data_IF_773616020944
#
_entry.id   IF_773616020944
#
_cell.length_a   1.000
_cell.length_b   1.000
_cell.length_c   1.000
_cell.angle_alpha   90.00
_cell.angle_beta   90.00
_cell.angle_gamma   90.00
#
_symmetry.space_group_name_H-M   'P 1'
#
loop_
_entity.id
_entity.type
_entity.pdbx_description
1 polymer ?
#
# COMPACT_ATOMS: atom_id res chain seq x y z
N UNK A 1 5.79 28.93 8.96
CA UNK A 1 7.02 29.70 7.89
C UNK A 1 7.02 29.92 6.92
N UNK A 2 7.36 31.59 6.28
CA UNK A 2 6.64 31.58 5.07
C UNK A 2 7.69 31.08 3.98
N UNK A 3 7.12 30.15 3.38
CA UNK A 3 8.09 29.46 1.76
C UNK A 3 8.59 30.39 1.18
N UNK A 4 9.96 30.35 1.10
CA UNK A 4 10.71 31.31 0.33
C UNK A 4 11.22 30.56 -1.10
N UNK A 5 10.91 30.84 -2.17
CA UNK A 5 11.06 30.17 -3.57
C UNK A 5 12.60 30.19 -3.67
N UNK A 6 13.47 29.25 -3.01
CA UNK A 6 14.69 28.86 -3.59
C UNK A 6 14.39 27.86 -5.13
N UNK A 7 15.74 28.87 -6.04
CA UNK A 7 15.42 28.41 -7.28
C UNK A 7 16.36 27.65 -7.50
N UNK A 8 16.14 25.98 -7.29
CA UNK A 8 16.88 25.61 -7.99
C UNK A 8 17.57 25.13 -9.28
N UNK A 9 18.79 25.23 -10.12
CA UNK A 9 18.83 24.73 -11.08
C UNK A 9 18.13 23.30 -11.57
N UNK A 10 18.43 22.83 -12.94
CA UNK A 10 19.04 21.56 -13.33
C UNK A 10 19.73 20.57 -12.69
N UNK A 11 20.86 20.57 -12.24
CA UNK A 11 21.94 19.98 -12.37
C UNK A 11 22.10 19.93 -10.77
N UNK A 12 21.36 20.56 -9.60
CA UNK A 12 21.03 20.85 -8.46
C UNK A 12 20.14 20.32 -8.37
N UNK A 13 18.90 19.85 -9.01
CA UNK A 13 17.92 19.06 -9.20
C UNK A 13 18.00 17.21 -9.06
N UNK A 14 19.11 17.63 -9.84
CA UNK A 14 19.56 16.32 -10.11
C UNK A 14 21.15 15.67 -9.17
N UNK A 15 21.28 16.02 -8.28
CA UNK A 15 21.92 16.11 -7.44
C UNK A 15 20.93 15.84 -6.51
N UNK A 16 19.89 16.43 -5.68
CA UNK A 16 18.77 15.96 -4.90
C UNK A 16 18.34 14.85 -5.07
N UNK A 17 17.93 14.24 -6.51
CA UNK A 17 17.53 13.13 -6.43
C UNK A 17 17.90 12.14 -6.23
N UNK A 18 19.57 12.29 -6.85
CA UNK A 18 20.20 11.06 -6.57
C UNK A 18 20.73 10.46 -4.92
N UNK A 19 20.65 12.28 -3.89
CA UNK A 19 21.04 11.81 -2.82
C UNK A 19 19.62 11.43 -1.99
N UNK A 20 18.09 11.28 -2.47
CA UNK A 20 17.32 10.95 -1.92
C UNK A 20 17.21 9.51 -2.28
N UNK A 21 17.87 9.31 -3.22
CA UNK A 21 18.01 7.87 -3.63
C UNK A 21 18.77 7.20 -2.58
N UNK A 22 19.61 7.76 -1.60
CA UNK A 22 20.36 7.19 -0.98
C UNK A 22 22.14 7.33 -1.21
N UNK A 23 22.27 7.79 -2.35
CA UNK A 23 24.01 8.02 -3.14
C UNK A 23 24.56 8.58 -2.56
N UNK A 24 25.76 8.09 -2.44
CA UNK A 24 27.24 8.93 -1.65
C UNK A 24 27.99 9.65 -2.72
N UNK A 25 28.19 10.86 -1.90
CA UNK A 25 28.98 11.50 -2.63
C UNK A 25 29.28 11.04 -4.19
N UNK A 26 30.40 9.85 -3.99
CA UNK A 26 31.36 9.03 -5.37
C UNK A 26 30.60 8.35 -6.14
N UNK A 27 29.38 8.23 -5.66
CA UNK A 27 28.26 7.67 -6.67
C UNK A 27 27.83 8.83 -7.64
N UNK A 28 27.26 9.91 -6.74
CA UNK A 28 26.77 10.73 -7.51
C UNK A 28 27.37 11.54 -8.42
N UNK A 29 29.01 11.42 -8.18
CA UNK A 29 30.18 12.15 -8.77
C UNK A 29 30.07 11.16 -9.91
N UNK A 30 30.05 9.89 -10.01
CA UNK A 30 30.19 8.89 -11.39
C UNK A 30 28.84 8.97 -11.68
N UNK A 31 28.01 9.24 -11.20
CA UNK A 31 26.55 9.81 -12.47
C UNK A 31 26.62 10.87 -13.19
N UNK A 32 27.04 11.62 -12.72
CA UNK A 32 27.03 12.89 -12.73
C UNK A 32 28.65 13.91 -13.95
N UNK A 33 29.46 12.55 -14.17
CA UNK A 33 30.67 12.90 -14.82
C UNK A 33 31.68 13.71 -13.95
N UNK A 34 31.60 14.10 -12.57
CA UNK A 34 32.47 14.51 -11.54
C UNK A 34 33.40 13.57 -10.81
N UNK A 35 35.00 13.78 -10.17
CA UNK A 35 35.59 13.65 -9.14
C UNK A 35 34.64 13.87 -8.01
N UNK A 36 34.75 12.97 -7.10
CA UNK A 36 34.52 12.92 -5.78
C UNK A 36 34.63 14.33 -5.31
N UNK A 37 35.89 14.81 -5.01
CA UNK A 37 35.91 15.63 -4.44
C UNK A 37 34.97 17.12 -4.94
N UNK A 38 35.30 16.91 -6.06
CA UNK A 38 34.10 18.39 -6.54
C UNK A 38 32.89 18.09 -5.97
N UNK A 39 32.86 16.77 -5.96
CA UNK A 39 30.70 16.55 -5.48
C UNK A 39 31.00 16.84 -4.23
N UNK A 40 31.59 16.78 -3.54
CA UNK A 40 31.68 17.21 -1.90
C UNK A 40 31.69 18.54 -1.58
N UNK A 41 31.83 19.57 -3.17
CA UNK A 41 32.32 20.98 -2.89
C UNK A 41 30.45 21.35 -3.51
N UNK A 42 30.37 20.89 -4.79
CA UNK A 42 28.65 21.08 -5.08
C UNK A 42 28.10 20.74 -4.40
N UNK A 43 28.05 19.63 -3.46
CA UNK A 43 26.89 19.40 -2.44
C UNK A 43 26.63 19.96 -0.88
N UNK A 44 28.23 20.84 -0.35
CA UNK A 44 28.20 21.55 0.43
C UNK A 44 27.35 23.20 -0.06
N UNK A 45 27.94 23.69 -1.18
CA UNK A 45 27.39 24.86 -1.89
C UNK A 45 25.95 24.83 -1.74
N UNK A 46 25.21 23.80 -2.71
CA UNK A 46 24.00 23.25 -2.77
C UNK A 46 23.33 22.90 -1.34
N UNK A 47 23.89 22.78 -0.25
CA UNK A 47 23.34 23.02 1.02
C UNK A 47 23.35 24.34 1.97
N UNK A 48 24.17 24.60 1.40
CA UNK A 48 24.50 26.50 1.90
C UNK A 48 23.19 27.31 1.09
N UNK A 49 23.04 27.10 -0.11
CA UNK A 49 22.04 27.27 -1.29
C UNK A 49 20.31 27.08 -0.15
N UNK A 50 20.35 25.89 0.20
CA UNK A 50 19.05 25.45 0.46
C UNK A 50 18.59 26.24 2.03
N UNK A 51 19.66 26.46 2.41
CA UNK A 51 20.00 26.61 4.32
C UNK A 51 19.94 25.86 5.29
N UNK A 52 20.45 24.40 4.72
CA UNK A 52 20.15 23.24 5.50
C UNK A 52 21.90 22.67 6.05
N UNK A 53 22.00 22.15 7.18
CA UNK A 53 22.68 21.73 7.66
C UNK A 53 23.56 20.79 7.11
N UNK A 54 23.01 19.77 6.55
CA UNK A 54 23.33 18.54 6.05
C UNK A 54 22.54 17.48 4.94
N UNK A 55 23.10 16.61 4.73
CA UNK A 55 22.35 15.54 3.58
C UNK A 55 21.10 15.22 3.91
N UNK A 56 20.49 14.91 4.96
CA UNK A 56 19.49 14.51 5.67
C UNK A 56 18.25 15.76 5.48
N UNK A 57 19.10 16.74 5.56
CA UNK A 57 17.81 17.80 5.44
C UNK A 57 17.86 18.18 4.15
N UNK A 58 18.57 18.04 3.75
CA UNK A 58 18.70 18.41 2.18
C UNK A 58 18.09 17.42 1.00
N UNK A 59 17.66 16.20 1.58
CA UNK A 59 16.85 15.19 1.20
C UNK A 59 15.32 15.52 1.54
N UNK A 60 15.34 15.57 3.10
CA UNK A 60 13.73 16.03 3.48
C UNK A 60 13.45 17.43 2.84
N UNK A 61 14.46 18.57 2.25
CA UNK A 61 13.89 19.36 1.81
C UNK A 61 13.66 19.24 0.48
N UNK A 62 14.37 18.39 -0.36
CA UNK A 62 13.79 17.79 -1.72
C UNK A 62 12.60 17.07 -1.80
N UNK A 63 12.40 16.25 -0.50
CA UNK A 63 10.84 15.39 -0.76
C UNK A 63 9.74 16.48 0.08
N UNK A 64 9.86 17.42 0.56
CA UNK A 64 8.34 17.98 0.65
C UNK A 64 8.44 18.46 -0.34
N UNK A 65 9.34 19.20 -0.92
CA UNK A 65 9.33 20.01 -2.23
C UNK A 65 8.69 19.19 -3.29
N UNK A 66 9.03 17.98 -3.41
CA UNK A 66 8.66 17.22 -4.38
C UNK A 66 6.85 16.59 -3.84
N UNK A 67 6.69 16.43 -2.62
CA UNK A 67 5.31 15.85 -1.94
C UNK A 67 4.46 16.81 -2.38
N UNK A 68 4.79 18.56 -2.40
CA UNK A 68 3.87 19.62 -2.63
C UNK A 68 3.62 19.67 -4.20
N UNK A 69 5.12 19.17 -5.15
CA UNK A 69 4.72 19.07 -6.25
C UNK A 69 4.15 18.05 -6.80
N UNK A 70 4.00 16.99 -6.13
CA UNK A 70 3.37 15.64 -5.97
C UNK A 70 2.16 15.65 -5.27
N UNK A 71 1.04 16.49 -5.96
CA UNK A 71 -0.28 15.63 -6.00
C UNK A 71 0.10 14.39 -6.26
N UNK A 72 -0.90 12.95 -5.56
CA UNK A 72 -0.48 11.71 -5.96
C UNK A 72 -1.41 11.35 -7.49
N UNK A 73 -2.01 12.72 -8.00
CA UNK A 73 -2.47 12.66 -9.59
C UNK A 73 -0.96 12.52 -10.48
N UNK A 74 0.11 12.78 -10.31
CA UNK A 74 1.37 12.74 -10.92
C UNK A 74 1.88 11.53 -11.53
N UNK A 75 1.62 10.60 -10.26
CA UNK A 75 2.29 9.05 -10.78
C UNK A 75 0.87 8.09 -11.35
N UNK A 76 0.26 9.12 -11.96
CA UNK A 76 -1.38 8.45 -12.57
C UNK A 76 -1.33 8.77 -13.92
N UNK A 77 -0.26 9.70 -14.34
CA UNK A 77 -0.19 10.25 -15.59
C UNK A 77 1.41 10.20 -16.69
N UNK A 78 1.93 9.03 -16.15
CA UNK A 78 3.08 8.82 -17.34
C UNK A 78 3.17 7.20 -17.90
N UNK A 79 2.70 6.35 -17.28
CA UNK A 79 2.24 5.25 -17.87
C UNK A 79 1.24 5.10 -18.22
N UNK A 80 1.00 4.39 -19.98
CA UNK A 80 -0.43 4.12 -20.85
C UNK A 80 -0.81 3.04 -19.77
N UNK A 81 -2.34 3.10 -19.78
CA UNK A 81 -3.30 2.37 -19.29
C UNK A 81 -3.41 0.73 -19.87
N UNK A 82 -3.76 0.30 -19.20
CA UNK A 82 -3.78 -1.29 -19.44
C UNK A 82 -4.01 -1.10 -21.38
N UNK A 83 -2.94 -1.74 -21.99
CA UNK A 83 -3.18 -1.91 -23.27
C UNK A 83 -4.53 -2.92 -23.58
N UNK A 84 -5.14 -2.40 -24.65
CA UNK A 84 -6.55 -2.97 -25.31
C UNK A 84 -6.92 -4.53 -24.98
N UNK A 85 -5.69 -5.48 -25.10
CA UNK A 85 -5.38 -6.80 -24.66
C UNK A 85 -4.71 -7.14 -23.98
N UNK A 86 -4.25 -6.27 -22.71
CA UNK A 86 -3.59 -6.92 -21.73
C UNK A 86 -4.27 -7.08 -20.53
N UNK A 87 -3.99 -8.07 -19.78
CA UNK A 87 -5.69 -8.24 -18.63
C UNK A 87 -4.54 -7.86 -17.28
N UNK A 88 -5.85 -7.57 -16.54
CA UNK A 88 -5.47 -6.88 -15.34
C UNK A 88 -4.11 -7.03 -14.67
N UNK A 89 -4.31 -8.77 -14.51
CA UNK A 89 -3.21 -9.34 -13.63
C UNK A 89 -1.60 -9.01 -14.05
N UNK A 90 -1.75 -8.99 -15.55
CA UNK A 90 -0.46 -8.44 -16.57
C UNK A 90 -0.35 -7.00 -15.78
N UNK A 91 -0.76 -5.97 -15.86
CA UNK A 91 -0.69 -4.73 -15.81
C UNK A 91 -0.85 -4.41 -14.25
N UNK A 92 -1.19 -5.20 -13.10
CA UNK A 92 -0.72 -4.85 -11.88
C UNK A 92 0.80 -5.75 -11.57
N UNK A 93 1.08 -6.57 -12.31
CA UNK A 93 2.68 -7.17 -12.70
C UNK A 93 3.40 -6.15 -12.89
N UNK A 94 3.42 -5.66 -14.35
CA UNK A 94 4.18 -4.21 -14.87
C UNK A 94 4.38 -3.33 -14.10
N UNK A 95 3.25 -2.73 -13.12
CA UNK A 95 2.79 -1.50 -12.41
C UNK A 95 3.38 -1.70 -10.85
N UNK A 96 2.12 -2.14 -10.36
CA UNK A 96 1.73 -2.25 -8.86
C UNK A 96 0.04 -2.17 -8.88
N UNK A 97 -0.30 -3.34 -7.36
CA UNK A 97 -1.89 -3.18 -7.42
C UNK A 97 -2.32 -1.76 -7.65
N UNK A 98 -2.30 -0.92 -7.08
CA UNK A 98 -2.73 0.76 -6.55
C UNK A 98 -2.81 1.11 -8.02
N UNK A 99 -1.57 1.45 -8.96
CA UNK A 99 -2.03 2.10 -10.18
C UNK A 99 -2.87 1.17 -10.78
N UNK A 100 -3.04 -0.71 -10.80
CA UNK A 100 -3.70 -1.21 -11.91
C UNK A 100 -5.48 -1.19 -11.24
N UNK A 101 -5.50 -0.76 -10.32
CA UNK A 101 -6.60 -0.55 -9.91
C UNK A 101 -7.16 0.53 -9.51
N UNK A 102 -6.32 1.56 -9.30
CA UNK A 102 -6.93 2.84 -10.27
C UNK A 102 -8.12 3.49 -8.68
N UNK A 103 -8.83 3.92 -9.77
CA UNK A 103 -10.20 4.45 -8.32
C UNK A 103 -10.98 3.49 -8.07
N UNK A 104 -10.38 1.99 -8.69
CA UNK A 104 -11.25 0.75 -7.81
C UNK A 104 -10.83 0.42 -6.52
N UNK A 105 -9.11 0.89 -5.98
CA UNK A 105 -8.47 0.60 -4.51
C UNK A 105 -9.50 1.25 -3.89
N UNK A 106 -10.54 2.61 -3.82
CA UNK A 106 -11.76 3.15 -3.21
C UNK A 106 -12.75 1.95 -2.53
N UNK A 107 -12.69 0.88 -2.96
CA UNK A 107 -13.60 -0.44 -2.53
C UNK A 107 -12.83 -1.54 -1.87
N UNK A 108 -11.51 -1.25 -1.67
CA UNK A 108 -10.65 -2.33 -1.16
C UNK A 108 -10.13 -1.61 0.14
N UNK A 109 -10.67 -2.47 1.64
CA UNK A 109 -9.65 -2.04 2.65
C UNK A 109 -10.91 -1.49 3.41
N UNK A 110 -10.01 -1.24 4.83
CA UNK A 110 -11.34 -0.15 5.94
C UNK A 110 -11.22 1.01 5.37
N UNK A 111 -12.56 1.19 5.95
CA UNK A 111 -12.87 2.95 5.51
C UNK A 111 -13.31 3.21 4.49
N UNK A 112 -13.05 1.93 3.14
CA UNK A 112 -13.62 2.22 1.98
C UNK A 112 -14.74 2.77 1.52
N UNK A 113 -15.66 3.14 0.47
CA UNK A 113 -16.64 4.00 -0.14
C UNK A 113 -17.87 2.89 0.76
N UNK A 114 -17.65 1.60 0.45
CA UNK A 114 -18.57 0.92 1.33
C UNK A 114 -19.08 1.50 2.50
N UNK A 115 -17.96 1.58 3.07
CA UNK A 115 -18.18 2.18 4.73
C UNK A 115 -18.58 3.25 4.44
N UNK A 116 -18.83 4.67 3.38
CA UNK A 116 -18.80 6.03 4.43
C UNK A 116 -20.16 5.89 3.50
N UNK A 117 -20.83 5.19 2.10
CA UNK A 117 -22.08 5.06 2.24
C UNK A 117 -23.16 4.07 3.36
N UNK A 118 -22.01 3.35 4.16
CA UNK A 118 -23.25 2.74 5.32
C UNK A 118 -23.59 3.70 6.43
N UNK A 119 -22.55 4.64 6.45
CA UNK A 119 -22.08 6.09 7.52
C UNK A 119 -22.96 6.92 7.29
N UNK A 120 -23.16 7.61 5.52
CA UNK A 120 -24.41 8.38 5.21
C UNK A 120 -25.71 7.67 5.55
N UNK A 121 -26.15 6.32 4.92
CA UNK A 121 -27.34 5.99 5.26
C UNK A 121 -27.80 5.62 6.41
N UNK A 122 -26.73 5.50 7.79
CA UNK A 122 -27.32 5.91 8.51
C UNK A 122 -27.83 7.31 10.09
N UNK A 123 -27.21 8.21 8.75
CA UNK A 123 -27.27 9.82 8.82
C UNK A 123 -26.38 10.30 10.02
N UNK A 124 -24.73 9.63 10.23
CA UNK A 124 -23.62 9.77 10.70
C UNK A 124 -23.13 10.73 10.30
N UNK A 125 -22.88 12.07 10.73
CA UNK A 125 -22.12 13.41 10.05
C UNK A 125 -20.44 12.61 10.78
N UNK A 126 -19.86 12.42 10.28
CA UNK A 126 -18.26 12.75 11.24
C UNK A 126 -17.93 13.65 11.48
N UNK A 127 -17.78 13.60 12.83
CA UNK A 127 -16.97 14.87 13.10
C UNK A 127 -15.17 15.08 12.89
N UNK A 128 -14.14 15.92 12.76
CA UNK A 128 -12.96 16.07 12.21
C UNK A 128 -11.95 14.93 12.87
N UNK A 129 -12.04 14.54 13.69
CA UNK A 129 -11.13 13.47 14.66
C UNK A 129 -11.40 12.24 13.96
N UNK A 130 -12.83 11.59 13.49
CA UNK A 130 -13.09 10.40 12.57
C UNK A 130 -12.89 10.49 11.14
N UNK A 131 -13.00 11.79 10.57
CA UNK A 131 -12.70 12.20 9.38
C UNK A 131 -11.46 11.83 9.06
N UNK A 132 -10.73 12.76 10.01
CA UNK A 132 -9.19 12.49 10.26
C UNK A 132 -8.07 10.82 10.22
N UNK A 133 -8.52 10.07 11.03
CA UNK A 133 -9.06 8.58 11.00
C UNK A 133 -8.89 8.00 9.74
N UNK A 134 -10.17 8.13 9.16
CA UNK A 134 -11.09 7.66 8.04
C UNK A 134 -9.38 8.18 7.08
N UNK A 135 -9.00 8.96 6.40
CA UNK A 135 -8.13 9.47 5.85
C UNK A 135 -7.09 8.90 6.51
N UNK A 136 -6.31 9.00 7.19
CA UNK A 136 -5.41 7.89 7.36
C UNK A 136 -5.18 6.23 7.02
N UNK A 137 -6.58 5.92 7.30
CA UNK A 137 -6.66 4.45 6.89
C UNK A 137 -6.55 4.36 5.39
N UNK A 138 -7.04 5.06 5.02
CA UNK A 138 -6.66 5.27 3.20
C UNK A 138 -5.78 5.15 3.27
N UNK A 139 -4.88 6.13 3.40
CA UNK A 139 -3.35 6.18 3.19
C UNK A 139 -3.06 5.30 3.33
N UNK A 140 -3.35 4.33 4.50
CA UNK A 140 -2.45 3.01 5.02
C UNK A 140 -2.62 2.33 3.64
N UNK A 141 -3.84 1.85 3.38
CA UNK A 141 -4.47 0.96 2.45
C UNK A 141 -3.65 1.57 0.94
N UNK A 142 -4.00 2.68 0.45
CA UNK A 142 -3.23 3.13 -0.71
C UNK A 142 -1.81 2.63 -1.01
N UNK A 143 -1.00 3.30 0.42
CA UNK A 143 0.37 2.39 0.54
C UNK A 143 1.08 0.81 0.23
N UNK A 144 -0.56 -0.01 0.85
CA UNK A 144 -0.42 -1.07 1.24
C UNK A 144 -0.27 -1.81 -0.57
N UNK A 145 -1.15 -1.03 -1.18
CA UNK A 145 -1.70 -1.46 -3.13
C UNK A 145 -0.86 -0.92 -3.84
N UNK A 146 -0.42 0.17 -3.06
CA UNK A 146 1.17 0.70 -4.26
C UNK A 146 2.63 -0.09 -3.78
N UNK A 147 2.38 -1.09 -2.75
CA UNK A 147 3.99 -1.65 -2.35
C UNK A 147 4.25 -0.75 -1.10
N UNK A 148 4.04 0.18 -0.69
CA UNK A 148 5.21 1.19 -0.24
C UNK A 148 4.90 0.44 1.35
N UNK A 149 6.13 -0.49 1.55
CA UNK A 149 5.87 -0.94 2.78
C UNK A 149 6.79 0.01 4.03
N UNK A 150 7.44 0.91 3.15
CA UNK A 150 8.50 1.69 3.81
C UNK A 150 7.68 2.50 4.54
N UNK A 151 6.17 3.19 4.50
CA UNK A 151 5.33 4.10 5.03
C UNK A 151 5.36 3.16 6.63
N UNK A 152 4.91 1.88 6.06
CA UNK A 152 4.68 1.42 7.54
C UNK A 152 5.40 0.73 8.98
N UNK A 153 7.09 1.24 8.09
CA UNK A 153 8.71 1.32 8.90
C UNK A 153 8.39 2.16 9.51
N UNK A 154 8.58 3.50 8.53
CA UNK A 154 8.57 4.60 9.21
C UNK A 154 7.42 5.51 10.63
N UNK A 155 6.43 4.69 10.02
CA UNK A 155 5.01 4.77 11.31
C UNK A 155 5.87 4.00 12.81
N UNK A 156 6.29 2.83 12.32
CA UNK A 156 6.85 1.92 13.58
C UNK A 156 7.95 3.24 14.33
N UNK A 157 8.97 3.52 13.41
CA UNK A 157 10.34 4.50 14.27
C UNK A 157 9.86 5.81 14.25
N UNK A 158 8.53 6.11 14.30
CA UNK A 158 8.51 7.76 14.35
C UNK A 158 7.41 6.98 15.79
N UNK A 159 7.04 6.15 16.37
CA UNK A 159 5.73 6.03 17.48
C UNK A 159 4.42 6.25 16.96
N UNK A 160 4.38 6.52 15.51
CA UNK A 160 2.92 6.85 15.37
C UNK A 160 2.04 5.51 15.18
N UNK A 161 2.43 4.30 15.04
CA UNK A 161 1.71 3.01 14.53
C UNK A 161 1.21 2.62 15.94
N UNK A 162 1.93 2.73 17.35
CA UNK A 162 1.07 2.88 18.58
C UNK A 162 0.06 3.57 18.46
N UNK A 163 -0.21 4.66 18.01
CA UNK A 163 -1.29 5.63 18.17
C UNK A 163 -2.42 4.93 17.51
N UNK A 164 -1.97 4.93 15.98
CA UNK A 164 -2.88 4.18 14.79
C UNK A 164 -3.79 2.68 15.20
N UNK A 165 -2.89 2.13 16.25
CA UNK A 165 -3.23 0.67 16.72
C UNK A 165 -4.26 1.01 17.47
N UNK A 166 -4.32 2.47 18.64
CA UNK A 166 -5.07 2.93 19.58
C UNK A 166 -6.11 3.02 18.83
N UNK A 167 -5.99 4.03 17.93
CA UNK A 167 -7.50 4.71 17.49
C UNK A 167 -8.35 3.86 16.93
N UNK A 168 -7.48 2.88 15.89
CA UNK A 168 -8.16 1.68 15.26
C UNK A 168 -6.71 0.24 14.70
N UNK A 169 -7.49 -0.43 15.75
CA UNK A 169 -6.75 -1.78 15.80
C UNK A 169 -6.31 -2.56 14.65
N UNK A 170 -7.98 -2.49 13.31
CA UNK A 170 -7.14 -2.90 12.11
C UNK A 170 -6.61 -2.45 11.43
N UNK A 171 -6.16 -0.83 11.61
CA UNK A 171 -5.17 -0.51 10.58
C UNK A 171 -4.12 -0.67 11.53
N UNK A 172 -3.63 -0.71 12.43
CA UNK A 172 -2.84 -1.06 13.13
C UNK A 172 -2.14 -2.71 12.73
N UNK A 173 -3.08 -3.80 12.34
CA UNK A 173 -3.19 -5.12 12.36
C UNK A 173 -2.35 -5.20 10.39
N UNK A 174 -2.75 -4.02 9.61
CA UNK A 174 -2.72 -3.27 8.68
C UNK A 174 -1.42 -3.18 8.28
N UNK A 175 -0.47 -2.29 9.44
CA UNK A 175 0.58 -1.71 9.27
C UNK A 175 0.97 -2.68 9.59
N UNK A 176 1.15 -3.97 10.53
CA UNK A 176 1.85 -5.37 10.97
C UNK A 176 2.23 -6.22 9.69
N UNK A 177 1.31 -6.28 9.07
CA UNK A 177 1.07 -7.32 7.58
C UNK A 177 2.00 -6.18 6.59
N UNK A 178 2.04 -5.35 6.20
CA UNK A 178 3.15 -4.64 5.86
C UNK A 178 4.50 -4.34 6.19
N UNK A 179 4.84 -4.43 7.26
CA UNK A 179 6.15 -4.97 7.61
C UNK A 179 6.34 -6.33 7.42
N UNK A 180 5.52 -7.25 7.37
CA UNK A 180 5.97 -8.65 7.24
C UNK A 180 6.28 -9.21 5.83
N UNK A 181 5.24 -7.70 5.17
CA UNK A 181 5.41 -8.38 3.55
C UNK A 181 6.40 -8.00 2.91
N UNK A 182 6.95 -6.20 3.53
CA UNK A 182 8.06 -5.63 3.19
C UNK A 182 9.40 -5.78 3.54
N UNK A 183 9.26 -7.15 4.03
CA UNK A 183 10.66 -7.89 4.87
C UNK A 183 11.40 -7.14 6.06
N UNK A 184 10.44 -6.33 6.55
CA UNK A 184 11.20 -5.69 8.33
C UNK A 184 10.87 -6.78 9.24
N UNK A 185 11.37 -8.31 9.51
CA UNK A 185 11.00 -9.00 10.47
C UNK A 185 11.36 -8.09 11.49
N UNK A 186 12.02 -8.29 11.94
CA UNK A 186 12.57 -8.10 13.17
C UNK A 186 11.59 -6.78 13.91
N UNK A 187 10.95 -5.47 12.98
CA UNK A 187 10.08 -4.88 13.56
C UNK A 187 8.49 -5.18 13.76
N UNK A 188 8.05 -6.20 12.20
CA UNK A 188 6.94 -6.88 12.28
C UNK A 188 6.82 -7.59 13.79
N UNK A 189 7.68 -8.61 14.49
CA UNK A 189 7.92 -9.15 15.46
C UNK A 189 7.42 -8.13 16.83
N UNK A 190 8.65 -7.22 16.77
CA UNK A 190 8.61 -6.43 17.88
C UNK A 190 6.65 -6.05 17.95
N UNK A 191 6.07 -5.70 16.62
CA UNK A 191 5.07 -4.52 16.57
C UNK A 191 4.11 -5.65 16.95
N UNK A 192 4.37 -6.73 16.43
CA UNK A 192 3.22 -7.96 16.77
C UNK A 192 2.63 -8.28 18.44
N UNK A 193 3.65 -7.66 19.37
CA UNK A 193 3.65 -8.30 20.62
C UNK A 193 2.89 -7.35 20.80
N UNK A 194 3.39 -5.74 20.75
CA UNK A 194 2.06 -4.28 20.61
C UNK A 194 0.45 -5.20 20.65
N UNK A 195 0.58 -5.31 19.27
CA UNK A 195 -1.07 -5.88 18.92
C UNK A 195 -1.57 -6.74 20.05
N UNK A 196 -0.75 -7.80 19.98
CA UNK A 196 -1.08 -8.94 21.06
C UNK A 196 -1.18 -8.43 22.29
N UNK A 197 -0.28 -7.70 22.88
CA UNK A 197 -0.59 -7.08 24.45
C UNK A 197 -1.88 -6.17 24.33
N UNK A 198 -2.06 -5.21 23.16
CA UNK A 198 -3.57 -4.83 23.37
C UNK A 198 -4.76 -5.76 23.20
N UNK A 199 -4.83 -6.55 22.31
CA UNK A 199 -5.82 -7.76 22.50
C UNK A 199 -6.06 -7.98 23.82
N UNK A 200 -5.06 -8.46 24.28
CA UNK A 200 -5.01 -8.80 25.90
C UNK A 200 -5.89 -8.14 26.93
N UNK A 201 -5.87 -6.60 26.78
CA UNK A 201 -6.53 -6.15 26.98
C UNK A 201 -7.56 -5.15 26.59
N UNK A 202 -8.15 -6.28 25.93
CA UNK A 202 -9.50 -6.29 25.76
C UNK A 202 -9.99 -5.18 24.47
N UNK A 203 -8.88 -4.24 24.22
CA UNK A 203 -9.47 -3.26 23.17
C UNK A 203 -8.05 -3.25 22.36
N UNK A 204 -8.08 -4.51 21.83
CA UNK A 204 -7.28 -4.60 20.75
C UNK A 204 -7.69 -5.34 19.35
N UNK A 205 -6.81 -5.92 18.33
CA UNK A 205 -7.39 -6.38 17.08
C UNK A 205 -7.97 -8.00 17.57
N UNK A 206 -8.69 -8.26 16.66
CA UNK A 206 -9.20 -9.73 17.22
C UNK A 206 -8.76 -10.96 17.09
N UNK A 207 -8.81 -12.16 17.66
CA UNK A 207 -8.61 -13.55 17.61
C UNK A 207 -7.60 -13.60 16.46
N UNK A 208 -8.90 -13.19 15.42
CA UNK A 208 -8.72 -13.90 13.84
C UNK A 208 -7.92 -13.06 12.93
N UNK A 209 -7.45 -12.05 13.31
CA UNK A 209 -6.77 -10.53 12.57
C UNK A 209 -5.43 -10.72 13.17
N UNK A 210 -5.21 -11.57 14.62
CA UNK A 210 -3.88 -11.91 15.49
C UNK A 210 -3.47 -13.45 14.48
N UNK A 211 -4.49 -14.51 14.69
CA UNK A 211 -3.88 -15.65 13.69
C UNK A 211 -3.62 -15.49 12.55
N UNK A 212 -3.90 -14.42 11.31
CA UNK A 212 -3.88 -13.83 10.30
C UNK A 212 -2.31 -13.53 10.29
N UNK A 213 -1.76 -12.56 11.26
CA UNK A 213 -0.78 -12.16 11.21
C UNK A 213 0.60 -13.23 11.51
N UNK A 214 -0.09 -14.27 12.23
CA UNK A 214 1.03 -15.18 12.68
C UNK A 214 1.43 -16.09 11.38
N UNK A 215 0.11 -16.30 10.23
CA UNK A 215 0.33 -17.03 9.44
C UNK A 215 1.50 -16.83 8.55
N UNK A 216 0.87 -14.65 8.03
CA UNK A 216 1.67 -14.70 7.15
C UNK A 216 2.65 -13.86 7.89
N UNK A 217 3.35 -13.86 8.98
CA UNK A 217 5.07 -13.70 9.29
C UNK A 217 5.22 -15.37 8.68
N UNK A 218 4.88 -16.53 9.22
CA UNK A 218 4.92 -17.91 8.89
C UNK A 218 5.34 -17.83 7.65
N UNK A 219 4.49 -17.69 6.49
CA UNK A 219 4.44 -17.81 5.20
C UNK A 219 5.30 -16.62 4.40
N UNK A 220 5.98 -16.08 5.18
CA UNK A 220 7.08 -14.91 4.70
C UNK A 220 8.53 -15.44 4.90
N UNK A 221 8.49 -15.94 6.34
CA UNK A 221 10.19 -16.02 6.73
C UNK A 221 10.39 -17.34 6.60
N UNK A 222 9.63 -18.42 6.35
CA UNK A 222 9.38 -19.66 6.01
C UNK A 222 9.56 -20.25 4.68
N UNK A 223 8.82 -19.86 3.64
CA UNK A 223 7.96 -19.64 2.20
C UNK A 223 6.80 -21.31 2.79
N UNK A 224 6.41 -20.71 4.10
CA UNK A 224 5.65 -22.33 4.51
C UNK A 224 4.52 -22.25 3.40
N UNK A 225 4.32 -23.70 3.09
CA UNK A 225 3.25 -23.81 2.14
C UNK A 225 1.89 -23.85 2.65
N UNK A 226 2.01 -24.57 4.02
CA UNK A 226 0.69 -24.61 4.95
C UNK A 226 -0.24 -23.10 5.41
N UNK A 227 0.64 -22.37 6.15
CA UNK A 227 0.48 -21.02 6.24
C UNK A 227 -0.16 -20.31 5.46
N UNK A 228 0.75 -20.27 3.77
CA UNK A 228 0.10 -19.42 2.91
C UNK A 228 -1.47 -20.09 2.70
N UNK A 229 -1.65 -21.99 3.09
CA UNK A 229 -2.86 -21.95 2.77
C UNK A 229 -4.06 -21.95 4.01
N UNK A 230 -3.49 -21.40 4.88
CA UNK A 230 -4.10 -20.58 5.81
C UNK A 230 -4.99 -19.13 5.54
N UNK A 231 -3.35 -18.51 4.79
CA UNK A 231 -4.05 -17.04 4.40
C UNK A 231 -5.20 -17.22 3.15
N UNK A 232 -5.32 -18.12 2.58
CA UNK A 232 -5.72 -18.50 1.54
C UNK A 232 -7.21 -18.97 2.04
N UNK A 233 -7.77 -19.28 3.22
CA UNK A 233 -8.23 -20.24 3.20
C UNK A 233 -9.28 -18.42 3.78
N UNK A 234 -8.92 -17.87 4.31
CA UNK A 234 -8.94 -16.33 4.92
C UNK A 234 -9.83 -15.63 4.10
N UNK A 235 -8.86 -15.41 2.73
CA UNK A 235 -9.47 -14.64 1.63
C UNK A 235 -10.43 -15.66 0.93
N UNK A 236 -10.67 -16.59 1.11
CA UNK A 236 -12.42 -17.44 0.54
C UNK A 236 -13.24 -17.19 1.20
N UNK A 237 -13.14 -17.04 2.87
CA UNK A 237 -14.16 -16.81 3.74
C UNK A 237 -15.76 -15.97 2.97
N UNK A 238 -16.42 -17.15 2.51
CA UNK A 238 -17.71 -16.55 2.07
C UNK A 238 -18.56 -15.65 3.26
N UNK A 239 -18.93 -14.42 3.23
CA UNK A 239 -19.66 -13.13 3.73
C UNK A 239 -19.35 -11.78 3.34
N UNK A 240 -19.81 -10.87 4.17
CA UNK A 240 -20.11 -9.58 3.49
C UNK A 240 -18.25 -9.43 3.72
N UNK A 241 -17.62 -8.76 2.91
CA UNK A 241 -16.45 -8.19 2.52
C UNK A 241 -15.83 -7.48 3.42
N UNK A 242 -15.12 -8.45 4.20
CA UNK A 242 -14.59 -7.83 5.86
C UNK A 242 -12.71 -7.20 5.22
N UNK A 243 -12.41 -6.22 6.01
CA UNK A 243 -11.24 -5.34 6.25
C UNK A 243 -10.12 -6.42 5.78
N UNK A 244 -10.01 -7.77 6.59
CA UNK A 244 -9.13 -9.24 6.71
C UNK A 244 -9.20 -9.71 5.49
N UNK A 245 -10.07 -10.07 5.30
CA UNK A 245 -10.42 -10.17 3.56
C UNK A 245 -9.58 -9.78 2.56
N UNK A 246 -9.97 -8.64 2.93
CA UNK A 246 -9.47 -8.12 1.69
C UNK A 246 -7.82 -7.98 1.64
N UNK A 247 -7.19 -7.57 3.46
CA UNK A 247 -5.62 -7.70 3.52
C UNK A 247 -5.03 -9.10 3.01
N UNK A 248 -6.11 -10.04 3.56
CA UNK A 248 -5.46 -11.82 3.01
C UNK A 248 -5.48 -11.78 1.46
N UNK A 249 -6.23 -11.08 0.51
CA UNK A 249 -5.96 -10.62 -0.55
C UNK A 249 -4.77 -10.63 -1.20
N UNK A 250 -4.48 -9.11 -0.56
CA UNK A 250 -3.96 -8.70 -0.99
C UNK A 250 -1.97 -9.02 -0.61
N UNK A 251 -1.64 -9.56 0.71
CA UNK A 251 -1.20 -10.32 1.10
C UNK A 251 -0.79 -11.74 0.16
N UNK A 252 -1.70 -12.30 -0.58
CA UNK A 252 -1.16 -13.00 -1.05
C UNK A 252 -0.68 -12.64 -2.75
N UNK A 253 -1.33 -11.67 -3.30
CA UNK A 253 -0.28 -10.98 -4.43
C UNK A 253 0.68 -11.29 -4.02
N UNK A 254 1.18 -10.47 -2.84
CA UNK A 254 2.51 -9.83 -2.69
C UNK A 254 3.54 -11.57 -2.02
N UNK A 255 2.87 -12.73 -1.40
CA UNK A 255 3.55 -13.39 -1.28
C UNK A 255 3.96 -14.49 -2.85
N UNK A 256 2.96 -14.22 -3.89
CA UNK A 256 3.07 -15.41 -5.18
C UNK A 256 4.32 -14.04 -5.66
N UNK A 257 4.36 -12.62 -5.57
CA UNK A 257 5.30 -11.94 -6.27
C UNK A 257 6.66 -12.04 -5.71
N UNK A 258 6.55 -12.59 -4.43
CA UNK A 258 8.04 -12.67 -3.60
C UNK A 258 8.62 -13.92 -4.03
N UNK A 259 7.80 -14.78 -4.15
CA UNK A 259 8.10 -16.39 -4.87
C UNK A 259 8.08 -16.41 -6.48
N UNK A 260 7.74 -15.57 -6.99
CA UNK A 260 8.09 -15.64 -8.59
C UNK A 260 7.25 -16.34 -9.52
N UNK A 261 6.05 -16.51 -8.64
CA UNK A 261 4.89 -17.08 -9.11
C UNK A 261 4.03 -16.54 -10.02
N UNK A 262 4.16 -16.02 -11.26
CA UNK A 262 3.68 -14.92 -12.25
C UNK A 262 1.81 -15.52 -12.18
N UNK A 263 1.74 -16.77 -12.56
CA UNK A 263 0.10 -16.78 -12.82
C UNK A 263 -0.41 -17.41 -11.19
N UNK A 264 0.12 -17.51 -10.49
CA UNK A 264 -0.69 -17.08 -9.12
C UNK A 264 -0.60 -15.74 -8.60
N UNK A 265 -0.26 -14.84 -8.66
CA UNK A 265 0.58 -13.53 -8.03
C UNK A 265 -0.55 -12.60 -9.59
N UNK A 266 -0.70 -13.00 -11.05
CA UNK A 266 -1.92 -12.40 -11.62
C UNK A 266 -3.18 -12.66 -11.46
N UNK A 267 -3.47 -14.08 -11.03
CA UNK A 267 -4.56 -14.50 -10.60
C UNK A 267 -4.83 -13.91 -9.06
N UNK A 268 -4.52 -13.76 -8.15
CA UNK A 268 -4.36 -12.95 -6.94
C UNK A 268 -4.93 -11.47 -7.39
N UNK A 269 -4.30 -10.74 -8.46
CA UNK A 269 -4.60 -9.32 -8.40
C UNK A 269 -6.34 -9.25 -8.84
N UNK A 270 -5.94 -10.25 -10.26
CA UNK A 270 -7.09 -10.22 -10.17
C UNK A 270 -8.70 -10.39 -9.38
N UNK A 271 -8.66 -11.26 -8.56
CA UNK A 271 -9.59 -11.53 -7.10
C UNK A 271 -9.85 -10.31 -6.34
N UNK A 272 -8.45 -9.47 -6.08
CA UNK A 272 -8.39 -7.84 -5.94
C UNK A 272 -9.78 -7.62 -6.20
N UNK A 273 -9.63 -7.18 -7.75
CA UNK A 273 -10.11 -6.26 -8.61
C UNK A 273 -11.73 -6.90 -8.47
N UNK A 274 -11.77 -8.27 -9.33
CA UNK A 274 -13.05 -8.96 -9.05
C UNK A 274 -13.89 -8.31 -7.09
N UNK A 275 -13.22 -8.57 -6.02
CA UNK A 275 -13.76 -8.09 -5.07
C UNK A 275 -14.26 -6.74 -4.75
N UNK A 276 -13.03 -6.00 -5.69
CA UNK A 276 -13.70 -4.41 -5.53
C UNK A 276 -14.66 -4.15 -6.76
N UNK A 277 -15.24 -4.81 -7.93
CA UNK A 277 -15.96 -5.03 -8.55
C UNK A 277 -17.56 -5.24 -7.91
N UNK A 278 -17.23 -6.18 -7.37
CA UNK A 278 -18.67 -7.01 -6.05
C UNK A 278 -18.91 -5.98 -5.04
N UNK A 279 -18.52 -5.37 -4.87
CA UNK A 279 -18.48 -4.17 -4.13
C UNK A 279 -19.50 -2.42 -4.69
N UNK A 280 -18.66 -2.60 -5.48
CA UNK A 280 -18.84 -1.54 -6.39
C UNK A 280 -20.60 -1.62 -7.07
N UNK A 281 -20.56 -3.31 -7.33
CA UNK A 281 -21.83 -3.62 -8.05
C UNK A 281 -22.91 -3.86 -6.73
N UNK A 282 -22.41 -3.87 -5.20
CA UNK A 282 -24.00 -3.63 -4.20
C UNK A 282 -24.18 -2.64 -3.77
N UNK A 283 -22.94 -1.34 -3.91
CA UNK A 283 -23.72 0.15 -3.98
C UNK A 283 -24.46 0.14 -5.21
N UNK A 284 -24.39 -0.10 -6.42
CA UNK A 284 -25.28 -0.06 -7.44
C UNK A 284 -26.70 -0.82 -7.17
N UNK A 285 -26.55 -1.69 -6.74
CA UNK A 285 -28.14 -2.13 -6.37
C UNK A 285 -28.52 -1.63 -4.85
N UNK A 286 -27.49 -0.87 -4.34
CA UNK A 286 -28.20 -0.52 -3.46
C UNK A 286 -28.78 1.64 -3.64
N UNK A 287 -28.86 1.81 -5.07
CA UNK A 287 -29.32 2.90 -5.35
C UNK A 287 -27.74 4.13 -5.52
N UNK A 288 -26.76 3.43 -5.78
CA UNK A 288 -25.22 4.22 -5.31
C UNK A 288 -25.24 4.72 -6.48
N UNK A 289 -24.44 5.53 -7.09
CA UNK A 289 -23.33 5.54 -8.13
C UNK A 289 -21.98 5.85 -7.66
N UNK A 290 -21.28 4.89 -7.22
CA UNK A 290 -19.92 5.39 -6.63
C UNK A 290 -18.73 5.52 -7.66
N UNK A 291 -19.00 5.64 -8.96
CA UNK A 291 -18.35 6.08 -9.79
C UNK A 291 -18.83 7.39 -10.85
N UNK A 292 -18.39 8.41 -11.13
CA UNK A 292 -18.71 9.17 -12.47
C UNK A 292 -18.38 7.97 -13.59
N UNK A 293 -19.15 8.48 -14.97
CA UNK A 293 -19.47 8.21 -16.20
C UNK A 293 -18.12 7.86 -16.55
N UNK A 294 -17.37 8.55 -16.50
CA UNK A 294 -15.79 8.55 -17.02
C UNK A 294 -14.83 7.47 -16.12
N UNK A 295 -15.26 7.30 -14.85
CA UNK A 295 -13.65 6.19 -14.15
C UNK A 295 -14.32 4.60 -14.30
N UNK A 296 -15.40 3.99 -15.44
CA UNK A 296 -15.59 2.83 -15.17
C UNK A 296 -14.09 2.02 -16.20
N UNK A 297 -13.44 1.30 -15.41
CA UNK A 297 -13.29 0.45 -16.35
C UNK A 297 -13.80 -1.12 -16.72
N UNK A 298 -13.40 -1.39 -17.76
CA UNK A 298 -14.01 -2.35 -18.52
C UNK A 298 -14.68 -3.32 -17.44
N UNK A 299 -16.43 -3.61 -17.46
CA UNK A 299 -16.86 -4.40 -16.62
C UNK A 299 -16.75 -6.17 -16.84
N UNK A 300 -16.12 -6.86 -15.52
CA UNK A 300 -15.88 -8.14 -15.70
C UNK A 300 -17.30 -8.89 -16.51
N UNK A 301 -17.00 -9.63 -17.43
CA UNK A 301 -17.93 -10.86 -18.01
C UNK A 301 -19.05 -10.95 -16.84
N UNK A 302 -20.37 -11.21 -17.46
CA UNK A 302 -21.18 -11.54 -16.02
C UNK A 302 -21.00 -13.04 -15.52
N UNK A 303 -21.18 -12.86 -13.87
CA UNK A 303 -20.18 -13.76 -13.38
C UNK A 303 -19.60 -13.10 -12.02
N UNK A 304 -19.16 -12.23 -12.04
CA UNK A 304 -17.84 -11.78 -11.31
C UNK A 304 -17.95 -12.28 -10.06
N UNK A 305 -18.52 -13.07 -8.97
CA UNK A 305 -18.96 -13.95 -7.94
C UNK A 305 -18.02 -15.27 -8.19
N UNK A 306 -18.36 -15.76 -9.25
CA UNK A 306 -18.01 -17.15 -9.98
C UNK A 306 -16.84 -17.15 -10.54
N UNK A 307 -16.14 -15.81 -10.96
CA UNK A 307 -15.20 -15.24 -11.66
C UNK A 307 -13.94 -15.25 -10.48
N UNK A 308 -14.82 -14.49 -9.12
CA UNK A 308 -13.31 -14.40 -8.19
C UNK A 308 -13.28 -15.98 -7.38
N UNK A 309 -14.73 -16.73 -7.35
CA UNK A 309 -14.02 -18.03 -6.92
C UNK A 309 -13.18 -18.89 -7.79
N UNK A 310 -13.49 -18.70 -9.27
CA UNK A 310 -12.09 -19.55 -9.50
C UNK A 310 -11.01 -19.41 -9.77
N UNK A 311 -10.43 -17.70 -9.98
CA UNK A 311 -10.13 -17.06 -9.72
C UNK A 311 -8.95 -17.43 -8.50
N UNK A 312 -9.85 -17.42 -7.48
CA UNK A 312 -8.95 -17.55 -6.28
C UNK A 312 -8.56 -18.80 -6.06
N UNK A 313 -9.63 -20.26 -6.67
CA UNK A 313 -9.10 -21.43 -6.63
C UNK A 313 -7.87 -22.13 -7.25
N UNK A 314 -7.42 -21.23 -8.35
CA UNK A 314 -6.24 -20.79 -9.29
C UNK A 314 -4.94 -21.37 -7.93
N UNK A 315 -5.45 -20.45 -6.92
CA UNK A 315 -3.92 -19.74 -6.15
C UNK A 315 -3.53 -20.81 -4.96
N UNK A 316 -4.42 -22.26 -4.92
CA UNK A 316 -4.00 -23.23 -4.22
C UNK A 316 -3.00 -23.57 -4.44
N UNK A 317 -1.64 -24.14 -3.21
CA UNK A 317 -0.59 -24.35 -3.57
C UNK A 317 -1.21 -25.80 -3.89
N UNK A 318 0.17 -26.00 -4.90
CA UNK A 318 -0.27 -27.24 -5.40
C UNK A 318 0.63 -28.27 -4.56
N UNK A 319 0.28 -29.84 -4.03
CA UNK A 319 0.15 -30.42 -3.37
C UNK A 319 1.68 -31.30 -3.51
N UNK A 320 2.88 -31.03 -3.53
CA UNK A 320 3.58 -32.24 -3.86
C UNK A 320 3.45 -33.04 -2.84
N UNK A 321 3.56 -34.40 -3.46
CA UNK A 321 3.46 -35.49 -2.81
C UNK A 321 4.93 -36.21 -2.57
#
# INVERSE_FOLDING_TARGET
>A
MKKQAIDIDAQERQMLELLSRGESSREIAKHMGYREGTMRVYLHELYRKLGVANKTNAVIWYLDRTKDSGTVAARVGSEPGPGAEEAFGDFARRTNLGAALGVMGAFVGGHGRLWEVGQRLKGVTLDAAADARRRESRRIWEALLAGDFALAKAMVDSGRAEIVLGDSPSDGVTLAAMLVIGGYTSRAEKFLLHVARRRKAGHGATAKELAFLKLLLEAFEKQGDEALAGVHHLAHETGPASGLKHLALVALYYAWVTRGDDDRSRASALAVWLEAESIRGQLEAMGERPLGREATNPAPAKGGRELVRVAIEKLKPVRVD
#
